data_IF_372537970782
#
_entry.id   IF_372537970782
#
_cell.length_a   1.000
_cell.length_b   1.000
_cell.length_c   1.000
_cell.angle_alpha   90.00
_cell.angle_beta   90.00
_cell.angle_gamma   90.00
#
_symmetry.space_group_name_H-M   'P 1'
#
loop_
_entity.id
_entity.type
_entity.pdbx_description
1 polymer ?
#
# COMPACT_ATOMS: atom_id res chain seq x y z
N UNK A 1 -1.14 15.15 -1.28
CA UNK A 1 0.60 15.13 -1.35
C UNK A 1 0.44 13.71 -0.96
N UNK A 2 1.65 13.16 -0.91
CA UNK A 2 2.29 11.83 -0.20
C UNK A 2 3.18 12.25 0.63
N UNK A 3 3.21 11.31 1.61
CA UNK A 3 4.30 11.43 2.97
C UNK A 3 5.79 11.27 2.39
N UNK A 4 6.53 12.11 2.71
CA UNK A 4 8.07 11.61 2.13
C UNK A 4 8.55 10.36 2.90
N UNK A 5 8.34 9.67 3.90
CA UNK A 5 8.87 8.50 4.39
C UNK A 5 8.19 7.86 5.52
N UNK A 6 6.27 6.79 5.05
CA UNK A 6 6.02 6.55 5.48
C UNK A 6 6.89 5.64 7.01
N UNK A 7 6.81 5.29 7.52
CA UNK A 7 7.09 4.93 8.95
C UNK A 7 6.65 3.17 9.32
N UNK A 8 5.43 2.81 8.98
CA UNK A 8 5.04 1.80 8.74
C UNK A 8 3.97 1.85 7.59
N UNK A 9 3.52 0.40 7.74
CA UNK A 9 2.22 0.02 6.56
C UNK A 9 1.26 0.74 7.03
N UNK A 10 0.99 0.70 8.47
CA UNK A 10 -0.42 1.32 8.69
C UNK A 10 -0.46 3.22 8.41
N UNK A 11 0.33 3.42 7.99
CA UNK A 11 0.56 4.70 8.10
C UNK A 11 0.48 5.10 6.27
N UNK A 12 0.85 4.03 6.01
CA UNK A 12 1.16 3.99 4.61
C UNK A 12 -0.40 3.64 3.95
N UNK A 13 -1.12 3.06 4.85
CA UNK A 13 -2.79 2.65 4.56
C UNK A 13 -3.56 3.83 4.88
N UNK A 14 -3.32 4.89 5.59
CA UNK A 14 -3.88 5.80 6.21
C UNK A 14 -3.77 7.04 5.29
N UNK A 15 -2.49 7.34 4.29
CA UNK A 15 -2.39 8.14 3.70
C UNK A 15 -3.79 7.96 2.34
N UNK A 16 -3.50 6.77 2.14
CA UNK A 16 -4.53 6.31 1.37
C UNK A 16 -6.30 6.42 1.43
N UNK A 17 -6.40 5.99 2.61
CA UNK A 17 -7.60 6.27 3.20
C UNK A 17 -8.87 7.30 3.70
N UNK A 18 -7.67 7.76 4.04
CA UNK A 18 -7.89 9.60 4.69
C UNK A 18 -6.90 10.71 3.98
N UNK A 19 -6.22 10.16 3.77
CA UNK A 19 -4.67 11.09 3.87
C UNK A 19 -4.02 11.75 4.52
N UNK A 20 -3.60 12.71 4.38
CA UNK A 20 -2.00 13.40 5.08
C UNK A 20 -2.78 14.41 5.63
N UNK A 21 -2.57 14.43 7.28
CA UNK A 21 -2.92 16.18 7.46
C UNK A 21 -4.10 17.18 6.91
N UNK A 22 -4.82 16.46 6.61
CA UNK A 22 -6.12 17.18 5.78
C UNK A 22 -6.38 17.26 4.58
N UNK A 23 -5.52 16.98 3.91
CA UNK A 23 -5.31 16.83 2.66
C UNK A 23 -5.65 15.59 2.20
N UNK A 24 -6.46 15.45 1.21
CA UNK A 24 -7.17 14.40 0.24
C UNK A 24 -6.25 13.31 0.14
N UNK A 25 -7.47 12.26 0.46
CA UNK A 25 -6.60 10.88 0.16
C UNK A 25 -6.46 10.46 -0.93
N UNK A 26 -5.22 9.45 -0.69
CA UNK A 26 -4.69 9.21 -2.07
C UNK A 26 -5.48 8.26 -3.38
N UNK A 27 -6.31 7.77 -2.61
CA UNK A 27 -7.32 6.77 -3.33
C UNK A 27 -8.98 8.10 -3.88
N UNK A 28 -8.63 8.93 -4.00
CA UNK A 28 -9.17 10.14 -4.50
C UNK A 28 -8.63 11.28 -5.67
N UNK A 29 -6.96 11.06 -5.83
CA UNK A 29 -6.28 11.66 -6.58
C UNK A 29 -6.72 11.50 -7.95
N UNK A 30 -7.24 12.53 -8.46
CA UNK A 30 -6.99 12.71 -9.85
C UNK A 30 -5.61 12.61 -11.10
N UNK A 31 -5.97 12.34 -12.27
CA UNK A 31 -5.38 12.26 -12.98
C UNK A 31 -3.52 12.81 -12.90
N UNK A 32 -3.76 14.07 -12.76
CA UNK A 32 -3.03 15.03 -12.60
C UNK A 32 -2.19 14.80 -11.23
N UNK A 33 -3.20 14.89 -10.18
CA UNK A 33 -2.34 14.73 -8.73
C UNK A 33 -1.55 13.75 -8.83
N UNK A 34 -1.60 12.40 -9.58
CA UNK A 34 -1.21 10.87 -9.50
C UNK A 34 0.08 11.10 -10.42
N UNK A 35 0.35 12.23 -11.50
CA UNK A 35 1.26 12.33 -12.15
C UNK A 35 2.18 13.54 -11.48
N UNK A 36 1.97 14.34 -11.07
CA UNK A 36 2.68 15.30 -9.76
C UNK A 36 3.43 14.33 -8.50
N UNK A 37 2.62 13.20 -8.26
CA UNK A 37 3.63 12.10 -7.41
C UNK A 37 3.88 10.84 -8.33
N UNK A 38 4.34 10.92 -9.27
CA UNK A 38 4.41 9.78 -9.98
C UNK A 38 5.19 8.57 -9.49
N UNK A 39 6.11 8.74 -8.81
CA UNK A 39 7.29 7.41 -8.83
C UNK A 39 6.77 7.14 -6.97
N UNK A 40 6.28 8.09 -5.99
CA UNK A 40 5.64 7.43 -4.90
C UNK A 40 4.25 6.86 -4.69
N UNK A 41 3.37 7.44 -5.65
CA UNK A 41 1.96 6.94 -6.05
C UNK A 41 2.43 5.53 -6.83
N UNK A 42 3.53 5.07 -7.79
CA UNK A 42 3.80 4.56 -8.46
C UNK A 42 4.22 3.19 -7.84
N UNK A 43 4.83 2.97 -7.02
CA UNK A 43 5.41 2.27 -5.72
C UNK A 43 4.67 1.74 -4.80
N UNK A 44 3.78 2.32 -4.82
CA UNK A 44 2.65 2.26 -3.61
C UNK A 44 1.41 1.85 -3.72
N UNK A 45 1.51 1.74 -4.82
CA UNK A 45 -0.25 1.31 -5.38
C UNK A 45 -0.03 0.64 -5.38
N UNK A 46 0.84 -0.90 -5.14
CA UNK A 46 0.41 -2.43 -5.20
C UNK A 46 0.16 -2.54 -3.83
N UNK A 47 0.43 -1.93 -2.53
CA UNK A 47 0.42 -2.14 -1.66
C UNK A 47 -0.82 -1.79 -1.73
N UNK A 48 -1.35 -0.85 -1.95
CA UNK A 48 -3.07 0.11 -1.72
C UNK A 48 -3.75 -1.11 -2.40
N UNK A 49 -3.81 -1.76 -3.72
CA UNK A 49 -4.65 -2.49 -4.56
C UNK A 49 -4.63 -4.15 -3.63
N UNK A 50 -3.42 -4.20 -3.07
CA UNK A 50 -3.70 -5.78 -2.47
C UNK A 50 -4.56 -5.27 -1.38
N UNK A 51 -4.19 -4.51 -0.42
CA UNK A 51 -4.95 -3.92 0.95
C UNK A 51 -6.21 -3.93 0.76
N UNK A 52 -6.96 -3.15 -0.44
CA UNK A 52 -7.81 -2.43 -1.02
C UNK A 52 -8.65 -3.85 -1.22
N UNK A 53 -8.13 -4.88 -2.13
CA UNK A 53 -9.14 -6.06 -2.45
C UNK A 53 -9.43 -6.80 -0.62
N UNK A 54 -8.62 -7.24 0.14
CA UNK A 54 -9.03 -7.82 1.82
C UNK A 54 -9.70 -6.86 1.56
N UNK A 55 -10.01 -5.37 1.43
CA UNK A 55 -10.75 -4.65 2.71
C UNK A 55 -12.50 -5.10 1.68
N UNK A 56 -12.33 -5.02 0.20
CA UNK A 56 -13.30 -5.43 -0.73
C UNK A 56 -13.96 -6.88 -0.01
N UNK A 57 -13.28 -7.98 0.07
CA UNK A 57 -13.57 -9.56 0.29
C UNK A 57 -13.93 -9.63 1.99
N UNK A 58 -13.93 -8.44 2.60
CA UNK A 58 -14.63 -8.58 3.76
C UNK A 58 -13.85 -7.95 5.23
N UNK A 59 -12.69 -8.75 4.83
CA UNK A 59 -11.79 -8.10 6.08
C UNK A 59 -10.89 -6.76 6.76
N UNK A 60 -10.60 -6.39 7.90
CA UNK A 60 -10.16 -5.41 8.07
C UNK A 60 -8.67 -4.67 7.37
N UNK A 61 -8.45 -4.15 7.37
CA UNK A 61 -7.22 -3.20 7.08
C UNK A 61 -6.21 -3.31 7.81
N UNK A 62 -6.08 -3.69 9.56
CA UNK A 62 -5.31 -3.99 9.85
C UNK A 62 -4.75 -5.49 9.98
N UNK A 63 -6.10 -6.17 9.42
CA UNK A 63 -6.14 -7.85 8.97
C UNK A 63 -5.02 -7.85 7.71
N UNK A 64 -5.23 -7.42 6.84
CA UNK A 64 -4.82 -7.08 5.31
C UNK A 64 -3.01 -6.56 5.51
N UNK A 65 -3.20 -5.86 6.17
CA UNK A 65 -1.20 -5.42 6.63
C UNK A 65 -0.68 -6.45 7.81
N UNK A 66 -1.49 -6.53 8.77
CA UNK A 66 -0.94 -8.20 9.50
C UNK A 66 -0.17 -9.28 8.38
N UNK A 67 -1.61 -9.53 7.17
CA UNK A 67 -1.37 -10.88 6.59
C UNK A 67 -0.20 -9.74 5.83
N UNK A 68 0.25 -9.24 5.02
CA UNK A 68 1.57 -8.55 4.17
C UNK A 68 2.92 -8.74 5.53
N UNK A 69 2.62 -8.20 6.58
CA UNK A 69 3.63 -8.35 7.47
C UNK A 69 4.45 -10.16 7.70
N UNK A 70 3.40 -10.67 7.71
CA UNK A 70 3.39 -12.30 7.96
C UNK A 70 4.04 -12.90 6.71
N UNK A 71 3.58 -12.52 5.33
CA UNK A 71 4.24 -12.58 4.23
C UNK A 71 5.83 -12.15 4.01
N UNK A 72 6.37 -10.86 4.33
CA UNK A 72 7.75 -10.82 3.69
C UNK A 72 8.32 -10.59 5.71
N UNK A 73 7.69 -10.31 6.43
CA UNK A 73 8.48 -9.80 7.85
C UNK A 73 8.59 -8.40 8.17
N UNK A 74 7.81 -8.38 9.70
CA UNK A 74 7.82 -6.95 10.34
C UNK A 74 9.20 -6.10 10.39
N UNK A 75 10.30 -7.31 10.22
CA UNK A 75 11.91 -6.71 10.81
C UNK A 75 12.17 -6.21 9.14
N UNK A 76 11.45 -6.38 7.75
CA UNK A 76 11.85 -5.48 6.81
C UNK A 76 11.54 -3.88 6.99
N UNK A 77 12.04 -2.90 5.92
CA UNK A 77 11.65 -1.55 6.39
C UNK A 77 10.35 -1.54 5.21
N UNK A 78 9.54 -0.64 4.90
CA UNK A 78 8.33 -0.24 4.26
C UNK A 78 8.93 -0.41 2.64
N UNK A 79 10.20 0.21 2.50
CA UNK A 79 10.29 -0.12 0.96
C UNK A 79 10.55 -1.11 0.45
N UNK A 80 11.68 -2.02 1.48
CA UNK A 80 11.65 -3.58 0.70
C UNK A 80 10.57 -4.08 1.04
N UNK A 81 9.31 -4.07 1.45
CA UNK A 81 8.38 -4.58 1.56
C UNK A 81 7.80 -4.31 0.00
N UNK A 82 7.52 -3.36 0.18
CA UNK A 82 7.45 -2.87 -1.69
C UNK A 82 7.68 -2.94 -2.50
N UNK A 83 8.85 -3.17 -2.50
CA UNK A 83 9.74 -3.66 -3.27
C UNK A 83 9.11 -5.02 -3.90
N UNK A 84 9.41 -6.44 -2.63
CA UNK A 84 9.00 -7.65 -2.48
C UNK A 84 7.39 -7.69 -3.35
N UNK A 85 6.76 -6.82 -2.84
CA UNK A 85 5.18 -7.37 -3.46
C UNK A 85 4.98 -6.26 -4.88
N UNK A 86 5.97 -5.92 -5.35
CA UNK A 86 6.38 -5.71 -6.89
C UNK A 86 7.00 -6.46 -7.70
N UNK A 87 7.79 -7.08 -7.21
CA UNK A 87 8.16 -8.18 -7.75
C UNK A 87 7.31 -9.61 -7.40
N UNK A 88 6.27 -9.87 -7.07
CA UNK A 88 5.90 -11.21 -6.55
C UNK A 88 4.34 -10.66 -7.55
N UNK A 89 3.96 -9.51 -7.75
CA UNK A 89 3.29 -8.89 -8.32
C UNK A 89 3.42 -9.38 -10.09
N UNK A 90 4.54 -8.99 -10.54
CA UNK A 90 4.94 -9.42 -11.75
C UNK A 90 5.21 -11.18 -12.26
N UNK A 91 5.44 -11.98 -10.87
CA UNK A 91 5.32 -13.70 -11.15
C UNK A 91 3.72 -14.39 -10.89
N UNK A 92 2.66 -13.15 -10.82
CA UNK A 92 2.04 -14.12 -10.09
C UNK A 92 1.17 -13.69 -9.05
N UNK A 93 1.69 -12.92 -7.98
CA UNK A 93 1.62 -12.97 -6.73
C UNK A 93 2.55 -13.48 -5.43
N UNK A 94 1.83 -13.15 -4.24
CA UNK A 94 2.78 -13.72 -3.32
C UNK A 94 1.48 -14.79 -2.62
N UNK A 95 1.62 -16.04 -2.13
CA UNK A 95 1.05 -17.32 -2.18
C UNK A 95 0.13 -16.72 -0.85
N UNK A 96 0.39 -16.46 -0.01
CA UNK A 96 -0.22 -16.02 1.44
C UNK A 96 -1.06 -14.90 1.31
N UNK A 97 -0.61 -14.42 -0.06
CA UNK A 97 -1.62 -12.73 -0.27
C UNK A 97 -3.06 -12.62 -0.97
N UNK A 98 -3.10 -14.07 -1.75
CA UNK A 98 -4.08 -14.46 -2.45
C UNK A 98 -5.40 -14.52 -1.69
N UNK A 99 -6.10 -13.65 -2.70
CA UNK A 99 -7.82 -14.06 -2.40
C UNK A 99 -8.58 -14.50 -2.87
#
# INVERSE_FOLDING_TARGET
>A
MLSKRPKDLYELWGEYEFGLNGLKPAKEFTAAERGANKFAYSRRKVFWDVVSAFVRTGFTSDVAIDKIYAAYGRQLSVTRILTALRTDKHQGGHPSLRL
#
